data_IF_876979103674
#
_entry.id   IF_876979103674
#
_cell.length_a   1.000
_cell.length_b   1.000
_cell.length_c   1.000
_cell.angle_alpha   90.00
_cell.angle_beta   90.00
_cell.angle_gamma   90.00
#
_symmetry.space_group_name_H-M   'P 1'
#
loop_
_entity.id
_entity.type
_entity.pdbx_description
1 polymer ?
#
# COMPACT_ATOMS: atom_id res chain seq x y z
N UNK A 1 -13.84 15.07 21.96
CA UNK A 1 -13.35 13.29 22.19
C UNK A 1 -13.51 12.35 21.09
N UNK A 2 -12.06 12.54 20.82
CA UNK A 2 -11.82 11.96 19.40
C UNK A 2 -11.77 10.31 19.87
N UNK A 3 -12.42 9.63 19.05
CA UNK A 3 -12.87 8.18 19.11
C UNK A 3 -11.43 7.85 18.65
N UNK A 4 -10.63 7.18 19.64
CA UNK A 4 -9.12 7.04 19.27
C UNK A 4 -9.17 5.34 18.97
N UNK A 5 -10.14 4.57 17.83
CA UNK A 5 -11.08 3.65 17.48
C UNK A 5 -9.39 2.86 17.00
N UNK A 6 -9.02 1.93 17.63
CA UNK A 6 -7.86 0.76 16.86
C UNK A 6 -8.36 -0.37 16.48
N UNK A 7 -8.13 -0.62 15.52
CA UNK A 7 -8.71 -1.65 15.00
C UNK A 7 -7.83 -3.01 15.75
N UNK A 8 -9.11 -3.91 16.41
CA UNK A 8 -8.05 -5.37 16.81
C UNK A 8 -7.52 -6.21 15.54
N UNK A 9 -6.96 -6.82 15.81
CA UNK A 9 -6.03 -7.93 15.08
C UNK A 9 -7.80 -9.00 14.73
N UNK A 10 -9.06 -8.71 15.40
CA UNK A 10 -10.19 -9.46 14.48
C UNK A 10 -10.57 -8.37 13.33
N UNK A 11 -10.39 -6.85 13.28
CA UNK A 11 -10.83 -6.22 12.76
C UNK A 11 -9.79 -6.00 11.23
N UNK A 12 -9.14 -6.84 11.65
CA UNK A 12 -8.14 -6.74 10.47
C UNK A 12 -8.05 -8.26 9.90
N UNK A 13 -8.92 -8.78 9.69
CA UNK A 13 -9.44 -10.21 8.88
C UNK A 13 -10.34 -9.86 7.90
N UNK A 14 -10.52 -9.18 7.14
CA UNK A 14 -11.45 -8.63 5.93
C UNK A 14 -11.07 -9.61 5.22
N UNK A 15 -11.94 -10.44 4.88
CA UNK A 15 -13.11 -10.95 3.17
C UNK A 15 -13.28 -12.55 3.68
N UNK A 16 -14.20 -12.47 3.96
CA UNK A 16 -15.24 -14.00 4.26
C UNK A 16 -16.57 -13.51 3.39
N UNK A 17 -16.44 -14.09 2.16
CA UNK A 17 -17.60 -14.85 1.68
C UNK A 17 -17.35 -16.43 1.35
N UNK A 18 -18.18 -17.22 0.87
CA UNK A 18 -17.97 -18.80 0.90
C UNK A 18 -17.32 -19.11 -0.09
N UNK A 19 -16.39 -20.25 0.14
CA UNK A 19 -15.67 -21.45 -1.10
C UNK A 19 -14.85 -20.50 -2.15
N UNK A 20 -13.77 -20.53 -1.54
CA UNK A 20 -12.38 -20.07 -2.27
C UNK A 20 -11.80 -18.74 -2.58
N UNK A 21 -12.13 -17.94 -1.58
CA UNK A 21 -11.85 -16.57 -1.43
C UNK A 21 -10.57 -16.11 -0.84
N UNK A 22 -9.58 -15.83 -1.40
CA UNK A 22 -7.91 -15.28 -0.67
C UNK A 22 -8.55 -14.13 0.27
N UNK A 23 -8.40 -14.08 1.81
CA UNK A 23 -8.69 -13.00 2.45
C UNK A 23 -7.22 -12.33 2.41
N UNK A 24 -7.59 -11.15 3.20
CA UNK A 24 -6.54 -10.42 3.37
C UNK A 24 -6.38 -10.76 5.22
N UNK A 25 -5.38 -10.85 5.75
CA UNK A 25 -5.01 -10.92 6.98
C UNK A 25 -3.68 -10.18 7.24
N UNK A 26 -3.93 -9.58 8.36
CA UNK A 26 -2.40 -9.43 8.97
C UNK A 26 -2.17 -9.44 10.38
N UNK A 27 -1.26 -10.12 10.27
CA UNK A 27 -0.82 -11.16 11.89
C UNK A 27 -0.37 -10.15 12.46
N UNK A 28 -0.32 -9.92 13.83
CA UNK A 28 0.69 -9.08 14.90
C UNK A 28 1.84 -8.61 14.80
N UNK A 29 2.43 -10.07 14.33
CA UNK A 29 3.82 -10.11 13.66
C UNK A 29 3.73 -9.43 12.06
N UNK A 30 2.97 -9.09 11.21
CA UNK A 30 2.90 -8.46 10.15
C UNK A 30 3.06 -6.89 10.59
N UNK A 31 1.92 -6.54 11.82
CA UNK A 31 1.99 -5.24 12.05
C UNK A 31 3.25 -5.02 12.58
N UNK A 32 3.60 -5.57 13.43
CA UNK A 32 4.90 -5.48 14.34
C UNK A 32 5.94 -4.73 13.24
N UNK A 33 5.90 -6.25 11.61
CA UNK A 33 7.25 -5.81 11.41
C UNK A 33 7.19 -4.58 10.22
N UNK A 34 5.65 -4.12 9.56
CA UNK A 34 5.51 -3.29 9.05
C UNK A 34 5.67 -1.72 9.50
N UNK A 35 5.35 -1.54 10.98
CA UNK A 35 5.49 -0.26 11.75
C UNK A 35 6.95 -0.35 12.24
N UNK A 36 7.59 -1.75 12.42
CA UNK A 36 9.31 -1.03 12.63
C UNK A 36 10.05 -0.94 12.06
N UNK A 37 9.88 -1.56 10.59
CA UNK A 37 10.28 -0.97 9.30
C UNK A 37 10.40 0.38 9.11
N UNK A 38 8.71 0.81 8.85
CA UNK A 38 8.28 2.29 8.82
C UNK A 38 9.37 3.25 10.02
N UNK A 39 9.50 3.29 10.96
CA UNK A 39 9.79 3.74 11.80
C UNK A 39 11.81 3.77 11.89
N UNK A 40 12.11 2.51 11.78
CA UNK A 40 13.20 2.54 11.67
C UNK A 40 14.12 2.97 10.38
N UNK A 41 13.39 2.63 8.96
CA UNK A 41 13.57 3.39 7.95
C UNK A 41 13.66 5.02 7.69
N UNK A 42 13.03 5.55 8.82
CA UNK A 42 12.50 6.79 8.67
C UNK A 42 11.35 7.37 7.75
N UNK A 43 10.98 6.74 7.25
CA UNK A 43 9.72 6.78 6.30
C UNK A 43 8.56 7.36 6.83
N UNK A 44 7.81 7.00 8.56
CA UNK A 44 6.77 7.00 9.04
C UNK A 44 7.17 8.94 9.22
N UNK A 45 8.16 9.74 8.64
CA UNK A 45 8.68 10.97 9.28
C UNK A 45 8.62 11.50 7.59
N UNK A 46 8.75 11.12 6.86
CA UNK A 46 8.65 11.74 5.29
C UNK A 46 7.30 11.51 4.58
N UNK A 47 6.99 12.63 4.34
CA UNK A 47 5.80 13.38 3.37
C UNK A 47 6.23 12.64 1.67
N UNK A 48 5.06 11.11 2.02
CA UNK A 48 4.63 10.98 0.24
C UNK A 48 4.98 11.59 -1.07
N UNK A 49 4.94 12.78 -0.76
CA UNK A 49 4.85 13.88 -2.03
C UNK A 49 6.11 14.45 -2.28
N UNK A 50 7.32 13.98 -1.18
CA UNK A 50 8.50 14.26 -1.20
C UNK A 50 9.20 12.74 -1.59
N UNK A 51 9.29 11.57 -0.80
CA UNK A 51 9.95 10.68 -1.32
C UNK A 51 9.35 10.00 -2.72
N UNK A 52 8.02 9.79 -3.26
CA UNK A 52 7.36 8.91 -3.92
C UNK A 52 8.51 9.71 -5.34
N UNK A 53 8.41 11.42 -5.21
CA UNK A 53 8.49 11.45 -7.01
C UNK A 53 10.18 11.42 -6.66
N UNK A 54 10.97 11.23 -5.75
CA UNK A 54 12.36 10.37 -5.69
C UNK A 54 12.70 9.08 -6.50
N UNK A 55 11.53 8.36 -5.89
CA UNK A 55 11.37 6.77 -6.44
C UNK A 55 11.38 6.72 -7.48
N UNK A 56 9.87 7.61 -7.92
CA UNK A 56 9.90 7.99 -9.62
C UNK A 56 11.04 8.51 -10.91
N UNK A 57 12.05 8.87 -10.01
CA UNK A 57 13.27 9.34 -10.52
C UNK A 57 14.25 8.17 -11.10
N UNK A 58 14.42 7.02 -10.35
CA UNK A 58 14.43 5.77 -10.72
C UNK A 58 14.27 4.74 -11.63
N UNK A 59 12.87 4.80 -12.54
CA UNK A 59 11.97 4.50 -13.56
C UNK A 59 12.25 4.48 -14.66
N UNK A 60 12.55 3.86 -15.81
CA UNK A 60 12.82 3.87 -17.06
C UNK A 60 11.59 3.34 -17.59
N UNK A 61 10.75 4.63 -18.61
CA UNK A 61 9.65 4.20 -19.02
C UNK A 61 8.32 3.98 -18.49
N UNK A 62 8.36 4.13 -16.66
CA UNK A 62 7.57 4.39 -16.01
C UNK A 62 7.58 2.94 -15.32
N UNK A 63 8.46 2.11 -15.77
CA UNK A 63 9.07 0.50 -15.12
C UNK A 63 10.07 0.89 -13.82
N UNK A 64 9.87 0.09 -13.02
CA UNK A 64 10.54 0.40 -11.71
C UNK A 64 11.10 -1.27 -11.96
N UNK A 65 12.85 -1.09 -12.30
CA UNK A 65 13.65 -2.52 -11.59
C UNK A 65 13.51 -2.56 -10.29
N UNK A 66 13.49 -3.72 -10.01
CA UNK A 66 13.94 -4.41 -8.67
C UNK A 66 15.41 -3.87 -7.78
N UNK A 67 16.15 -3.61 -9.18
CA UNK A 67 17.81 -3.07 -9.15
C UNK A 67 17.92 -1.57 -8.80
N UNK A 68 16.93 -1.08 -9.36
CA UNK A 68 16.94 0.38 -9.41
C UNK A 68 16.04 0.81 -7.88
N UNK A 69 15.26 0.14 -7.55
CA UNK A 69 14.44 -0.25 -6.13
C UNK A 69 15.67 -0.14 -5.32
N UNK A 70 16.57 -1.32 -4.81
CA UNK A 70 17.48 -1.21 -4.21
C UNK A 70 18.19 -0.29 -4.03
N UNK A 71 18.80 -0.14 -5.24
CA UNK A 71 19.74 1.45 -5.12
C UNK A 71 18.59 2.79 -4.76
N UNK A 72 17.51 2.70 -4.96
CA UNK A 72 17.19 3.78 -4.41
C UNK A 72 17.16 3.63 -2.44
N UNK A 73 16.37 2.48 -2.10
CA UNK A 73 16.44 2.07 -0.70
C UNK A 73 18.29 2.39 -0.11
N UNK A 74 19.46 1.93 -1.22
CA UNK A 74 20.58 2.04 -0.92
C UNK A 74 21.23 3.31 -0.21
N UNK A 75 20.55 4.62 -1.09
CA UNK A 75 21.02 6.19 -1.21
C UNK A 75 19.70 6.36 0.03
N UNK A 76 18.97 6.25 0.25
CA UNK A 76 17.91 6.73 1.46
C UNK A 76 18.21 6.07 2.85
N UNK A 77 18.18 4.96 2.77
CA UNK A 77 18.57 4.11 4.10
C UNK A 77 19.47 3.06 4.17
N UNK A 78 20.71 3.85 4.31
CA UNK A 78 22.03 3.64 4.11
C UNK A 78 22.34 2.48 5.08
N UNK A 79 21.75 2.20 6.43
CA UNK A 79 21.51 0.88 7.55
C UNK A 79 21.18 -0.08 6.95
N UNK A 80 20.06 -0.21 6.23
CA UNK A 80 19.59 -1.30 5.41
C UNK A 80 20.84 -2.34 4.72
N UNK A 81 21.91 -1.68 4.70
CA UNK A 81 22.89 -2.10 3.35
C UNK A 81 24.10 -2.13 4.09
N UNK A 82 24.17 -2.16 5.77
CA UNK A 82 25.35 -1.74 6.50
C UNK A 82 25.82 -0.38 6.20
N UNK A 83 25.09 0.82 5.97
CA UNK A 83 25.37 1.65 6.31
C UNK A 83 25.25 2.51 7.73
N UNK A 84 25.31 3.74 8.26
CA UNK A 84 24.45 3.97 9.60
C UNK A 84 23.28 4.44 9.58
N UNK A 85 22.52 4.75 10.89
CA UNK A 85 21.23 5.00 10.72
C UNK A 85 20.99 6.87 10.18
N UNK A 86 19.52 6.73 10.32
CA UNK A 86 19.62 7.83 9.78
C UNK A 86 18.82 8.87 10.93
N UNK A 87 18.43 8.36 11.61
CA UNK A 87 18.43 8.98 13.02
C UNK A 87 19.03 8.81 13.90
N UNK A 88 19.27 10.36 14.71
CA UNK A 88 20.27 10.27 15.53
C UNK A 88 19.54 9.68 17.08
N UNK A 89 20.62 8.97 17.80
CA UNK A 89 20.14 8.40 18.78
C UNK A 89 19.52 6.91 18.64
N UNK A 90 19.41 6.57 17.52
CA UNK A 90 19.10 5.07 16.95
C UNK A 90 20.15 4.44 17.04
N UNK A 91 20.31 3.08 17.84
CA UNK A 91 21.51 2.19 17.40
C UNK A 91 21.35 1.54 15.56
N UNK A 92 22.39 1.43 15.25
CA UNK A 92 22.30 0.63 13.70
C UNK A 92 21.19 -0.46 13.71
N UNK A 93 21.05 -0.62 12.62
CA UNK A 93 19.92 -2.27 12.03
C UNK A 93 20.85 -2.97 12.60
N UNK A 94 20.28 -4.41 13.13
CA UNK A 94 20.89 -5.74 13.65
C UNK A 94 21.00 -6.45 12.18
N UNK A 95 21.66 -7.53 11.74
CA UNK A 95 21.87 -8.37 11.10
C UNK A 95 20.66 -8.90 10.63
N UNK A 96 19.70 -9.53 11.59
CA UNK A 96 18.49 -9.69 11.81
C UNK A 96 17.38 -8.76 11.56
N UNK A 97 17.40 -7.66 11.83
CA UNK A 97 16.34 -6.54 11.16
C UNK A 97 16.65 -6.22 9.49
N UNK A 98 17.96 -6.10 9.21
CA UNK A 98 18.46 -5.82 7.91
C UNK A 98 17.53 -6.75 6.66
N UNK A 99 18.02 -8.51 7.46
CA UNK A 99 17.59 -9.19 6.85
C UNK A 99 15.84 -9.19 7.03
N UNK A 100 15.02 -9.07 7.69
CA UNK A 100 13.62 -9.26 8.02
C UNK A 100 13.03 -8.02 7.21
N UNK A 101 13.45 -6.95 7.23
CA UNK A 101 12.87 -5.56 6.55
C UNK A 101 13.39 -5.87 4.87
N UNK A 102 14.65 -6.49 4.59
CA UNK A 102 14.75 -6.71 3.22
C UNK A 102 13.98 -7.50 2.38
N UNK A 103 13.66 -8.65 3.29
CA UNK A 103 13.22 -9.82 2.81
C UNK A 103 11.13 -9.06 2.73
N UNK A 104 10.91 -8.14 3.89
CA UNK A 104 9.48 -7.33 3.49
C UNK A 104 9.57 -6.75 2.42
N UNK A 105 10.30 -5.71 2.26
CA UNK A 105 10.34 -4.71 1.30
C UNK A 105 10.78 -5.68 -0.46
N UNK A 106 11.13 -6.26 -0.19
CA UNK A 106 11.18 -7.74 -1.43
C UNK A 106 9.56 -8.32 -1.73
N UNK A 107 9.20 -8.50 -0.49
CA UNK A 107 7.64 -9.64 -0.96
C UNK A 107 7.24 -8.41 -1.56
N UNK A 108 6.90 -6.74 -0.42
CA UNK A 108 6.14 -5.76 -1.28
C UNK A 108 6.24 -5.33 -2.58
N UNK A 109 7.58 -5.84 -3.07
CA UNK A 109 8.35 -5.27 -4.90
C UNK A 109 7.59 -6.51 -5.57
N UNK A 110 7.77 -7.39 -5.19
CA UNK A 110 7.28 -8.78 -6.03
C UNK A 110 5.76 -9.11 -5.94
N UNK A 111 4.77 -8.81 -5.32
CA UNK A 111 3.60 -8.60 -5.07
C UNK A 111 3.09 -7.67 -6.33
N UNK A 112 3.86 -6.81 -6.63
CA UNK A 112 3.51 -5.86 -8.12
C UNK A 112 3.94 -6.54 -9.44
N UNK A 113 4.86 -7.34 -9.59
CA UNK A 113 5.62 -7.94 -10.44
C UNK A 113 4.54 -9.07 -10.99
N UNK A 114 3.19 -8.54 -11.64
CA UNK A 114 2.86 -9.73 -12.11
C UNK A 114 2.96 -10.40 -12.98
N UNK A 115 4.12 -10.22 -14.01
CA UNK A 115 4.41 -10.93 -14.97
C UNK A 115 6.19 -11.63 -14.98
N UNK A 116 6.13 -11.35 -13.55
CA UNK A 116 7.82 -12.11 -13.06
C UNK A 116 8.93 -11.76 -13.79
N UNK A 117 8.71 -9.97 -14.40
CA UNK A 117 10.13 -9.27 -14.92
C UNK A 117 10.69 -8.04 -14.05
N UNK A 118 10.56 -8.67 -13.03
CA UNK A 118 11.41 -7.89 -12.21
C UNK A 118 11.33 -6.68 -12.48
N UNK A 119 10.25 -6.16 -12.45
CA UNK A 119 9.77 -4.77 -13.55
C UNK A 119 8.56 -4.73 -12.69
N UNK A 120 7.92 -3.14 -12.31
CA UNK A 120 6.72 -2.82 -11.72
C UNK A 120 6.35 -1.11 -12.73
N UNK A 121 5.19 -1.15 -12.79
CA UNK A 121 4.41 -0.19 -12.69
C UNK A 121 4.84 1.06 -11.55
N UNK A 122 5.50 2.05 -11.94
CA UNK A 122 6.16 2.98 -10.85
C UNK A 122 5.00 3.92 -10.38
N UNK A 123 3.99 4.21 -11.10
CA UNK A 123 2.60 4.98 -10.47
C UNK A 123 2.03 3.60 -9.22
N UNK A 124 1.58 3.02 -9.50
CA UNK A 124 1.49 2.07 -8.62
C UNK A 124 1.56 1.71 -7.46
N UNK A 125 2.97 1.03 -7.49
CA UNK A 125 4.36 1.17 -6.88
C UNK A 125 4.12 2.12 -5.73
N UNK A 126 4.72 3.14 -6.57
CA UNK A 126 4.56 4.72 -5.49
C UNK A 126 3.29 4.65 -4.88
N UNK A 127 2.25 4.46 -5.50
CA UNK A 127 0.54 4.68 -4.42
C UNK A 127 0.48 3.82 -3.49
N UNK A 128 1.24 2.51 -3.54
CA UNK A 128 1.15 1.93 -2.17
C UNK A 128 2.03 2.18 -1.39
N UNK A 129 3.66 2.27 -1.91
CA UNK A 129 4.37 2.52 -1.39
C UNK A 129 4.26 3.45 0.14
N UNK A 130 3.39 4.82 -0.41
CA UNK A 130 3.26 5.47 0.29
C UNK A 130 2.49 5.25 1.44
N UNK A 131 1.96 3.74 1.54
CA UNK A 131 1.89 3.10 2.94
C UNK A 131 2.82 3.28 3.89
N UNK A 132 4.07 3.15 3.98
CA UNK A 132 5.00 3.55 4.54
C UNK A 132 5.68 5.02 5.24
N UNK A 133 4.63 6.10 4.47
CA UNK A 133 4.95 7.43 4.53
C UNK A 133 4.26 7.74 5.33
N UNK A 134 4.44 9.03 5.83
CA UNK A 134 3.67 9.89 6.87
C UNK A 134 2.84 10.18 6.71
N UNK A 135 1.47 10.28 7.13
CA UNK A 135 0.57 11.11 6.76
C UNK A 135 -0.64 10.14 7.34
N UNK A 136 -2.48 10.65 6.92
CA UNK A 136 -3.52 10.12 6.73
C UNK A 136 -4.09 9.24 5.80
N UNK A 137 -4.44 8.09 5.89
CA UNK A 137 -5.29 7.41 5.35
C UNK A 137 -5.96 8.66 4.02
N UNK A 138 -6.65 9.41 4.12
CA UNK A 138 -6.95 10.60 3.32
C UNK A 138 -5.59 11.14 2.41
N UNK A 139 -4.58 11.72 3.38
CA UNK A 139 -3.25 11.72 2.18
C UNK A 139 -2.98 10.73 1.32
N UNK A 140 -3.19 9.76 1.77
CA UNK A 140 -2.54 8.83 0.77
C UNK A 140 -3.29 8.47 0.03
N UNK A 141 -4.78 8.58 0.05
CA UNK A 141 -5.53 8.13 -0.80
C UNK A 141 -5.60 9.68 -1.97
N UNK A 142 -5.72 10.89 -1.67
CA UNK A 142 -5.56 12.25 -2.57
C UNK A 142 -4.27 11.52 -3.43
N UNK A 143 -3.11 11.50 -2.41
CA UNK A 143 -1.87 11.42 -3.69
C UNK A 143 -2.08 10.23 -4.40
N UNK A 144 -2.27 9.17 -4.57
CA UNK A 144 -2.27 8.13 -5.46
C UNK A 144 -3.50 8.29 -6.23
N UNK A 145 -4.30 9.52 -5.97
CA UNK A 145 -5.36 9.53 -7.11
C UNK A 145 -4.83 10.22 -8.20
N UNK A 146 -4.09 11.58 -7.75
CA UNK A 146 -3.42 12.45 -7.90
C UNK A 146 -2.42 11.74 -9.12
N UNK A 147 -1.45 10.86 -8.73
CA UNK A 147 -0.77 9.95 -9.36
C UNK A 147 -1.32 9.10 -10.35
N UNK A 148 -2.68 8.93 -10.17
CA UNK A 148 -3.34 8.01 -11.22
C UNK A 148 -3.87 8.49 -12.46
N UNK A 149 -4.39 10.17 -12.06
CA UNK A 149 -5.11 10.63 -12.72
C UNK A 149 -4.20 11.09 -14.31
N UNK A 150 -3.85 10.25 -15.32
CA UNK A 150 -2.88 10.30 -16.52
C UNK A 150 -3.72 11.77 -17.00
N UNK A 151 -4.98 11.87 -17.29
CA UNK A 151 -5.66 12.65 -17.92
C UNK A 151 -5.68 13.88 -17.35
N UNK A 152 -5.50 14.70 -15.91
CA UNK A 152 -4.63 15.47 -15.00
C UNK A 152 -6.38 16.06 -14.81
N UNK A 153 -7.35 15.68 -15.14
CA UNK A 153 -9.27 16.28 -15.15
C UNK A 153 -9.63 15.70 -14.26
N UNK A 154 -8.88 15.64 -12.63
CA UNK A 154 -9.28 15.12 -11.40
C UNK A 154 -10.48 14.20 -11.29
N UNK A 155 -10.31 13.26 -12.23
CA UNK A 155 -11.27 11.96 -12.07
C UNK A 155 -10.07 10.67 -13.19
N UNK A 156 -10.68 9.57 -11.74
CA UNK A 156 -10.53 8.61 -12.54
C UNK A 156 -10.74 7.62 -13.66
N UNK A 157 -11.11 7.00 -14.63
CA UNK A 157 -11.86 6.36 -15.62
C UNK A 157 -11.76 4.81 -14.71
N UNK A 158 -13.30 4.12 -15.11
CA UNK A 158 -13.44 2.28 -14.18
C UNK A 158 -11.70 1.93 -14.44
N UNK A 159 -10.75 1.89 -15.42
CA UNK A 159 -9.49 0.89 -15.40
C UNK A 159 -8.60 1.87 -14.41
N UNK A 160 -8.76 3.30 -13.83
CA UNK A 160 -7.82 4.22 -13.16
C UNK A 160 -8.09 3.81 -11.87
N UNK A 161 -9.34 3.71 -11.37
CA UNK A 161 -10.21 3.58 -10.44
C UNK A 161 -9.56 1.58 -9.86
N UNK A 162 -9.59 0.55 -10.96
CA UNK A 162 -9.13 -0.30 -10.35
C UNK A 162 -7.38 -0.29 -10.36
N UNK A 163 -6.96 0.64 -11.09
CA UNK A 163 -5.21 0.49 -10.66
C UNK A 163 -4.89 0.90 -9.32
N UNK A 164 -5.74 2.11 -9.03
CA UNK A 164 -5.76 2.99 -7.54
C UNK A 164 -6.53 1.82 -6.22
N UNK A 165 -6.95 0.90 -6.64
CA UNK A 165 -7.46 0.21 -5.63
C UNK A 165 -6.46 -1.17 -5.71
N UNK A 166 -5.66 -1.32 -6.73
CA UNK A 166 -5.03 -2.65 -6.74
C UNK A 166 -3.84 -1.80 -5.94
N UNK A 167 -3.58 -1.24 -6.23
CA UNK A 167 -1.82 -0.68 -5.50
C UNK A 167 -2.25 -0.74 -4.18
N UNK A 168 -3.13 -0.08 -3.02
CA UNK A 168 -3.38 -0.72 -1.77
C UNK A 168 -3.13 -1.79 -1.64
N UNK A 169 -4.49 -2.68 -1.92
CA UNK A 169 -4.55 -4.34 -1.85
C UNK A 169 -2.72 -4.74 -2.23
N UNK A 170 -2.68 -4.52 -2.99
CA UNK A 170 -1.24 -5.11 -3.45
C UNK A 170 0.07 -4.73 -2.17
N UNK A 171 -0.01 -3.78 -2.01
CA UNK A 171 1.15 -3.48 -0.59
C UNK A 171 0.41 -3.89 0.53
N UNK A 172 -0.80 -4.41 0.63
CA UNK A 172 -1.95 -4.90 2.00
C UNK A 172 -1.26 -6.73 1.92
N UNK A 173 -1.08 -6.99 0.87
CA UNK A 173 -1.08 -8.13 0.41
C UNK A 173 0.00 -8.82 1.02
N UNK A 174 0.59 -7.85 0.01
CA UNK A 174 2.58 -8.30 0.11
C UNK A 174 2.74 -7.97 1.22
N UNK A 175 2.70 -6.95 1.85
CA UNK A 175 3.17 -6.87 3.31
C UNK A 175 2.75 -8.02 4.57
N UNK A 176 1.66 -8.92 4.48
CA UNK A 176 1.11 -10.03 5.27
C UNK A 176 1.79 -11.34 4.82
N UNK A 177 2.58 -11.50 5.84
CA UNK A 177 3.19 -13.15 5.88
C UNK A 177 2.15 -14.01 5.69
N UNK A 178 1.02 -14.03 6.22
CA UNK A 178 0.36 -14.65 5.90
C UNK A 178 0.05 -15.43 5.01
N UNK A 179 0.44 -14.41 4.16
CA UNK A 179 0.10 -14.89 2.35
C UNK A 179 1.12 -15.39 1.81
N UNK A 180 1.89 -15.73 2.52
CA UNK A 180 3.40 -16.08 1.75
C UNK A 180 3.28 -17.37 1.31
N UNK A 181 2.07 -18.18 1.76
CA UNK A 181 1.69 -19.72 1.30
C UNK A 181 1.03 -19.55 0.21
N UNK A 182 0.60 -18.55 -0.51
CA UNK A 182 -0.05 -18.42 -1.62
C UNK A 182 0.53 -18.48 -2.89
N UNK A 183 0.91 -19.03 -3.71
CA UNK A 183 1.68 -18.69 -5.59
C UNK A 183 1.21 -17.34 -6.08
N UNK A 184 2.24 -17.17 -6.54
CA UNK A 184 2.16 -15.59 -7.48
C UNK A 184 0.61 -15.99 -8.08
N UNK A 185 0.44 -16.61 -8.84
CA UNK A 185 -0.94 -16.62 -9.70
C UNK A 185 -1.81 -16.41 -8.62
N UNK A 186 -2.02 -17.04 -7.46
CA UNK A 186 -3.01 -16.72 -6.51
C UNK A 186 -3.72 -15.71 -5.43
N UNK A 187 -1.89 -15.34 -5.77
CA UNK A 187 -2.31 -13.51 -5.08
C UNK A 187 -2.71 -12.81 -6.10
N UNK A 188 -1.96 -12.74 -7.61
CA UNK A 188 -2.08 -11.56 -8.02
C UNK A 188 -3.92 -11.98 -8.82
N UNK A 189 -4.13 -12.90 -8.51
CA UNK A 189 -5.82 -13.31 -9.07
C UNK A 189 -6.75 -12.87 -7.48
N UNK A 190 -6.23 -13.09 -6.38
CA UNK A 190 -6.91 -12.53 -5.16
C UNK A 190 -6.90 -10.47 -5.12
N UNK A 191 -5.70 -10.31 -5.90
CA UNK A 191 -5.64 -8.87 -5.70
C UNK A 191 -6.73 -8.47 -6.56
N UNK A 192 -6.16 -8.59 -7.88
CA UNK A 192 -7.01 -8.28 -9.20
C UNK A 192 -8.75 -8.32 -9.09
N UNK A 193 -9.06 -9.66 -8.35
CA UNK A 193 -10.74 -10.04 -8.19
C UNK A 193 -11.02 -8.78 -7.37
N UNK A 194 -10.29 -8.89 -6.11
CA UNK A 194 -10.75 -7.54 -4.78
C UNK A 194 -11.10 -6.47 -5.83
N UNK A 195 -9.92 -6.16 -6.49
CA UNK A 195 -10.04 -4.50 -7.02
C UNK A 195 -11.25 -4.19 -8.19
N UNK A 196 -11.44 -5.53 -8.71
CA UNK A 196 -12.41 -5.27 -9.73
C UNK A 196 -13.36 -5.19 -9.03
N UNK A 197 -13.78 -6.01 -7.90
CA UNK A 197 -15.14 -6.01 -6.93
C UNK A 197 -15.56 -4.76 -6.71
N UNK A 198 -14.64 -4.03 -5.48
CA UNK A 198 -14.46 -2.96 -5.41
C UNK A 198 -14.52 -1.77 -6.31
N UNK A 199 -14.25 -1.55 -7.51
CA UNK A 199 -13.63 -1.09 -8.02
C UNK A 199 -16.04 -0.56 -8.99
N UNK A 200 -16.20 -1.92 -9.19
CA UNK A 200 -17.58 -2.34 -9.63
C UNK A 200 -18.59 -1.96 -8.74
N UNK A 201 -18.37 -2.00 -6.95
CA UNK A 201 -19.60 -1.87 -6.01
C UNK A 201 -19.20 -0.15 -5.77
N UNK A 202 -18.13 0.18 -5.83
CA UNK A 202 -18.01 1.92 -5.98
C UNK A 202 -18.60 2.52 -7.13
N UNK A 203 -18.23 1.95 -8.21
CA UNK A 203 -19.33 2.43 -9.46
C UNK A 203 -20.74 2.47 -9.40
N UNK A 204 -21.24 1.59 -9.16
CA UNK A 204 -22.82 1.40 -8.91
C UNK A 204 -23.29 2.32 -8.05
N UNK A 205 -22.84 2.51 -6.59
CA UNK A 205 -23.02 2.69 -5.28
C UNK A 205 -23.12 4.52 -5.86
N UNK A 206 -22.01 4.91 -5.86
CA UNK A 206 -21.49 6.35 -6.20
C UNK A 206 -22.64 7.01 -6.95
N UNK A 207 -23.12 8.12 -6.82
CA UNK A 207 -23.84 9.30 -7.65
C UNK A 207 -22.92 10.12 -8.18
N UNK A 208 -22.69 10.00 -9.62
CA UNK A 208 -21.19 10.51 -10.77
C UNK A 208 -22.13 11.31 -11.22
N UNK A 209 -20.75 12.41 -11.58
CA UNK A 209 -20.97 13.57 -12.49
C UNK A 209 -21.00 13.11 -13.47
N UNK A 210 -20.14 12.20 -14.06
CA UNK A 210 -19.59 11.62 -14.98
C UNK A 210 -19.87 10.29 -15.11
N UNK A 211 -20.55 9.08 -16.44
CA UNK A 211 -20.67 8.40 -16.04
C UNK A 211 -19.66 7.58 -16.06
N UNK A 212 -18.93 7.54 -16.81
CA UNK A 212 -17.59 6.55 -16.58
C UNK A 212 -16.03 6.95 -15.80
N UNK A 213 -16.14 8.15 -15.28
CA UNK A 213 -15.17 8.34 -14.36
C UNK A 213 -15.65 8.88 -12.89
N UNK A 214 -15.22 8.80 -11.77
CA UNK A 214 -15.48 9.36 -10.41
C UNK A 214 -14.00 10.45 -9.90
N UNK A 215 -14.24 11.64 -9.10
CA UNK A 215 -14.15 12.38 -8.59
C UNK A 215 -13.25 11.68 -7.28
N UNK A 216 -12.20 12.49 -6.59
CA UNK A 216 -11.60 11.96 -5.31
C UNK A 216 -13.49 12.17 -4.52
N UNK A 217 -13.63 13.48 -4.49
CA UNK A 217 -14.83 13.99 -3.32
C UNK A 217 -15.82 12.81 -3.75
N UNK A 218 -16.09 12.22 -4.96
CA UNK A 218 -17.23 11.57 -5.01
C UNK A 218 -17.19 9.89 -4.29
N UNK A 219 -15.39 9.58 -4.42
CA UNK A 219 -15.29 8.52 -3.78
C UNK A 219 -15.18 8.49 -1.95
N UNK A 220 -14.38 9.53 -1.53
CA UNK A 220 -14.87 9.97 -0.12
C UNK A 220 -16.14 10.41 0.76
N UNK A 221 -17.10 10.67 -0.67
CA UNK A 221 -18.01 10.62 0.02
C UNK A 221 -19.04 9.08 0.09
N UNK A 222 -18.77 8.39 -0.82
CA UNK A 222 -18.97 7.02 -1.05
C UNK A 222 -18.44 6.21 -0.17
N UNK A 223 -17.38 6.66 0.77
CA UNK A 223 -16.42 6.09 1.45
C UNK A 223 -17.30 6.20 2.65
N UNK A 224 -16.97 7.48 3.10
CA UNK A 224 -18.05 8.19 4.21
C UNK A 224 -19.36 7.09 4.66
N UNK A 225 -20.36 7.54 3.45
CA UNK A 225 -21.98 6.95 3.83
C UNK A 225 -21.88 5.69 3.48
N UNK A 226 -21.06 4.78 4.47
CA UNK A 226 -20.69 3.29 4.50
C UNK A 226 -20.26 2.52 3.75
N UNK A 227 -19.37 2.81 2.58
CA UNK A 227 -18.67 2.15 1.54
C UNK A 227 -17.42 1.82 2.46
N UNK A 228 -16.85 2.57 4.05
CA UNK A 228 -16.13 1.75 4.92
C UNK A 228 -16.79 0.38 5.38
N UNK A 229 -17.93 0.10 5.76
CA UNK A 229 -18.13 -0.89 5.82
C UNK A 229 -17.87 -2.53 4.71
N UNK A 230 -17.66 -1.89 3.50
CA UNK A 230 -17.40 -2.45 2.59
C UNK A 230 -15.39 -2.81 2.09
N UNK A 231 -15.34 -1.76 2.35
CA UNK A 231 -13.56 -1.97 1.95
C UNK A 231 -12.87 -0.96 3.25
N UNK A 232 -13.28 -1.74 4.64
CA UNK A 232 -12.75 -1.82 5.44
C UNK A 232 -11.08 -1.13 5.88
N UNK A 233 -10.30 -2.52 4.56
CA UNK A 233 -8.72 -2.31 4.03
C UNK A 233 -7.98 -0.51 4.02
N UNK A 234 -9.17 0.18 3.69
CA UNK A 234 -8.68 1.45 3.35
C UNK A 234 -8.34 1.71 4.79
N UNK A 235 -9.00 1.63 5.78
CA UNK A 235 -8.42 2.28 7.43
C UNK A 235 -7.25 1.97 7.56
N UNK A 236 -6.16 0.97 6.82
CA UNK A 236 -4.89 0.02 7.19
C UNK A 236 -4.48 0.92 6.03
N UNK A 237 -4.58 1.77 5.68
CA UNK A 237 -3.33 2.86 4.69
C UNK A 237 -2.94 3.49 5.89
N UNK A 238 -3.59 4.08 6.95
CA UNK A 238 -2.61 4.98 8.48
C UNK A 238 -2.80 3.44 9.94
N UNK A 239 -1.12 4.20 9.09
CA UNK A 239 0.05 2.95 10.46
C UNK A 239 -0.33 3.40 11.47
N UNK A 240 -1.16 4.50 12.28
CA UNK A 240 -1.33 4.70 13.28
C UNK A 240 -2.46 4.10 13.87
N UNK A 241 -3.11 3.52 12.86
CA UNK A 241 -4.25 2.98 13.43
C UNK A 241 -3.84 1.08 13.29
N UNK A 242 -2.52 1.03 13.43
CA UNK A 242 -2.05 -0.42 13.44
C UNK A 242 -1.27 -0.58 14.61
N UNK A 243 -2.68 -1.06 15.78
CA UNK A 243 -1.73 -1.00 17.11
C UNK A 243 -1.89 -2.72 17.46
N UNK A 244 -0.63 -2.62 18.01
CA UNK A 244 -0.83 -4.23 18.30
C UNK A 244 -1.34 -4.50 19.97
N UNK A 245 -2.31 -5.26 20.33
CA UNK A 245 -2.66 -5.43 21.65
C UNK A 245 -1.32 -5.68 22.54
N UNK A 246 -1.63 -4.74 23.79
CA UNK A 246 -0.91 -4.58 24.56
C UNK A 246 -1.04 -6.26 25.67
#
# INVERSE_FOLDING_TARGET
>A
AEDDGGLSAEAMAVLREEDQGVALALSELDVHLVTQLAHRTGFSQMDPQKVCPVLMEYSDDGLLSKREFDRFLSELVPDLFGGGPLMEGEPPMTDEERSAFGSLLSSIFYAYDRDSTSQVDVLEFSSGFSLLCHGSKSTKLSYAFDLLDEDEDQKLSRRGLWRYLRSFLTVLMGASLANSGLSGEELVWAIDSGAVHAAAVIYQETEREEKNKISFEELAAWYTNGGYWFAPWLELLDLKKWLVAE
#
